data_IF_687118676361
#
_entry.id   IF_687118676361
#
_cell.length_a   1.000
_cell.length_b   1.000
_cell.length_c   1.000
_cell.angle_alpha   90.00
_cell.angle_beta   90.00
_cell.angle_gamma   90.00
#
_symmetry.space_group_name_H-M   'P 1'
#
loop_
_entity.id
_entity.type
_entity.pdbx_description
1 polymer ?
#
# COMPACT_ATOMS: atom_id res chain seq x y z
N UNK A 1 3.85 30.81 4.47
CA UNK A 1 4.51 29.66 3.58
C UNK A 1 3.48 28.64 3.81
N UNK A 2 2.86 28.35 2.34
CA UNK A 2 2.25 27.18 1.79
C UNK A 2 2.37 26.04 3.13
N UNK A 3 1.64 25.56 3.40
CA UNK A 3 1.45 23.98 3.82
C UNK A 3 2.17 23.04 2.80
N UNK A 4 2.94 22.00 3.21
CA UNK A 4 3.54 21.13 2.44
C UNK A 4 2.89 20.10 2.68
N UNK A 5 1.87 19.78 1.37
CA UNK A 5 1.04 18.57 1.05
C UNK A 5 1.61 17.11 0.47
N UNK A 6 1.01 16.50 0.50
CA UNK A 6 1.60 14.88 -0.25
C UNK A 6 0.27 14.67 -0.49
N UNK A 7 0.35 14.03 -2.21
CA UNK A 7 -0.49 13.47 -2.67
C UNK A 7 0.16 12.15 -3.36
N UNK A 8 -0.80 10.67 -2.96
CA UNK A 8 -0.29 9.93 -3.41
C UNK A 8 -1.56 8.84 -4.15
N UNK A 9 -1.54 8.09 -5.01
CA UNK A 9 -2.27 6.86 -5.66
C UNK A 9 -1.04 6.30 -6.09
N UNK A 10 -1.54 4.84 -5.69
CA UNK A 10 -1.02 3.53 -5.42
C UNK A 10 -2.23 2.56 -5.96
N UNK A 11 -2.09 2.00 -7.18
CA UNK A 11 -2.92 1.22 -7.55
C UNK A 11 -2.87 -0.38 -7.57
N UNK A 12 -3.55 -0.98 -7.29
CA UNK A 12 -3.39 -2.46 -7.05
C UNK A 12 -3.16 -3.47 -7.94
N UNK A 13 -2.15 -4.35 -7.62
CA UNK A 13 -1.50 -5.45 -8.22
C UNK A 13 -1.98 -6.70 -8.25
N UNK A 14 -3.28 -7.29 -9.13
CA UNK A 14 -3.47 -8.91 -9.34
C UNK A 14 -2.48 -9.72 -9.64
N UNK A 15 -2.14 -10.25 -8.43
CA UNK A 15 -1.49 -11.70 -8.84
C UNK A 15 -1.96 -12.99 -9.32
N UNK A 16 -1.68 -13.19 -10.53
CA UNK A 16 -2.18 -14.68 -10.94
C UNK A 16 -1.19 -15.89 -10.26
N UNK A 17 -0.01 -15.93 -9.17
CA UNK A 17 0.91 -17.03 -9.23
C UNK A 17 2.23 -16.93 -10.32
N UNK A 18 2.46 -18.09 -9.41
CA UNK A 18 3.83 -18.55 -10.71
C UNK A 18 3.21 -19.27 -11.81
N UNK A 19 3.29 -18.76 -12.70
CA UNK A 19 2.57 -19.73 -14.86
C UNK A 19 3.89 -20.57 -14.41
N UNK A 20 4.24 -21.19 -13.73
CA UNK A 20 5.45 -22.58 -13.49
C UNK A 20 4.97 -23.54 -14.19
N UNK A 21 5.75 -24.16 -15.34
CA UNK A 21 5.21 -25.14 -16.33
C UNK A 21 6.20 -26.16 -16.63
N UNK A 22 7.38 -25.77 -15.55
CA UNK A 22 8.50 -26.55 -14.85
C UNK A 22 8.41 -27.66 -13.85
N UNK A 23 9.93 -27.66 -13.95
CA UNK A 23 10.28 -29.08 -12.99
C UNK A 23 10.21 -28.81 -11.27
N UNK A 24 8.91 -29.91 -10.46
CA UNK A 24 8.96 -29.61 -9.28
C UNK A 24 10.13 -29.61 -8.19
N UNK A 25 10.99 -30.21 -8.65
CA UNK A 25 12.35 -30.42 -7.67
C UNK A 25 12.76 -29.05 -7.50
N UNK A 26 12.57 -28.10 -9.00
CA UNK A 26 13.58 -26.67 -8.77
C UNK A 26 12.79 -25.48 -8.00
N UNK A 27 13.68 -24.75 -8.00
CA UNK A 27 13.57 -23.18 -7.09
C UNK A 27 12.92 -22.68 -8.72
N UNK A 28 11.79 -22.55 -8.91
CA UNK A 28 10.86 -21.43 -9.90
C UNK A 28 10.80 -20.39 -9.45
N UNK A 29 11.22 -19.27 -10.20
CA UNK A 29 10.94 -17.98 -9.98
C UNK A 29 9.95 -17.11 -11.46
N UNK A 30 9.72 -15.86 -11.26
CA UNK A 30 8.46 -15.46 -12.21
C UNK A 30 7.17 -15.73 -11.67
N UNK A 31 6.31 -14.90 -12.13
CA UNK A 31 5.16 -14.31 -11.91
C UNK A 31 4.12 -13.67 -12.71
N UNK A 32 3.01 -13.57 -12.95
CA UNK A 32 2.34 -12.96 -14.00
C UNK A 32 1.39 -11.89 -13.05
N UNK A 33 1.05 -11.18 -13.33
CA UNK A 33 0.52 -10.04 -12.19
C UNK A 33 -0.31 -8.92 -13.08
N UNK A 34 -0.95 -8.77 -13.52
CA UNK A 34 -1.72 -7.20 -14.01
C UNK A 34 -2.04 -6.37 -12.77
N UNK A 35 -1.33 -5.03 -13.08
CA UNK A 35 -1.80 -4.00 -12.80
C UNK A 35 -3.08 -3.44 -13.00
N UNK A 36 -3.83 -3.34 -12.06
CA UNK A 36 -5.16 -2.59 -12.23
C UNK A 36 -5.38 -0.98 -11.75
N UNK A 37 -6.25 -0.43 -12.53
CA UNK A 37 -6.53 1.01 -12.35
C UNK A 37 -7.30 1.34 -11.39
N UNK A 38 -8.05 0.56 -11.11
CA UNK A 38 -8.89 0.26 -9.63
C UNK A 38 -8.85 -1.23 -9.42
N UNK A 39 -8.86 -1.82 -7.86
CA UNK A 39 -9.01 -0.37 -6.59
C UNK A 39 -7.67 -0.18 -6.42
N UNK A 40 -7.57 1.53 -6.23
CA UNK A 40 -6.38 2.16 -5.97
C UNK A 40 -6.11 2.72 -4.42
N UNK A 41 -5.34 2.66 -3.86
CA UNK A 41 -4.96 3.74 -2.40
C UNK A 41 -4.42 5.14 -2.76
N UNK A 42 -5.97 6.01 -2.27
CA UNK A 42 -5.63 7.11 -2.67
C UNK A 42 -5.50 7.98 -1.53
N UNK A 43 -4.08 8.43 -1.08
CA UNK A 43 -3.88 9.06 0.06
C UNK A 43 -3.34 10.48 -0.10
N UNK A 44 -3.90 11.56 0.76
CA UNK A 44 -3.77 12.98 1.07
C UNK A 44 -3.61 13.06 2.11
N UNK A 45 -2.06 13.81 2.46
CA UNK A 45 -1.13 13.78 3.83
C UNK A 45 -0.96 15.55 3.66
N UNK A 46 -1.23 15.69 4.80
CA UNK A 46 -0.81 17.36 5.40
C UNK A 46 -0.31 17.43 6.93
N UNK A 47 1.06 18.88 6.73
CA UNK A 47 1.48 18.60 8.36
C UNK A 47 0.03 19.16 9.33
N UNK A 48 0.10 18.12 10.19
CA UNK A 48 -0.73 18.90 11.75
C UNK A 48 -0.79 18.24 13.04
N UNK A 49 -0.34 19.11 13.88
CA UNK A 49 -0.05 18.82 15.22
C UNK A 49 -0.74 17.85 16.28
N UNK A 50 -1.76 16.44 15.47
CA UNK A 50 -2.23 15.65 15.54
C UNK A 50 -2.72 14.78 14.29
N UNK A 51 -2.54 13.14 14.79
CA UNK A 51 -2.86 12.68 13.78
C UNK A 51 -4.45 12.59 13.40
N UNK A 52 -5.09 13.16 12.69
CA UNK A 52 -6.69 12.90 11.85
C UNK A 52 -6.61 12.29 10.80
N UNK A 53 -7.10 10.82 10.98
CA UNK A 53 -7.23 10.04 9.81
C UNK A 53 -8.68 10.25 9.55
N UNK A 54 -9.02 10.87 8.41
CA UNK A 54 -10.04 10.60 7.79
C UNK A 54 -10.17 9.35 6.19
N UNK A 55 -11.05 8.91 6.82
CA UNK A 55 -10.75 7.36 5.72
C UNK A 55 -12.46 6.34 6.92
N UNK A 56 -12.40 5.81 5.41
CA UNK A 56 -13.44 4.12 6.12
C UNK A 56 -12.85 3.51 7.25
N UNK A 57 -13.50 2.75 8.23
CA UNK A 57 -13.01 2.06 9.16
C UNK A 57 -11.82 0.87 9.22
N UNK A 58 -11.83 0.76 7.83
CA UNK A 58 -10.43 -0.70 7.14
C UNK A 58 -9.49 0.08 6.91
N UNK A 59 -9.49 1.09 6.51
CA UNK A 59 -8.25 2.13 6.15
C UNK A 59 -7.74 2.39 6.91
N UNK A 60 -8.86 3.39 7.91
CA UNK A 60 -8.41 3.91 9.06
C UNK A 60 -7.52 3.34 10.10
N UNK A 61 -8.16 1.74 10.22
CA UNK A 61 -7.32 1.13 10.88
C UNK A 61 -5.63 0.71 10.82
N UNK A 62 -5.99 0.46 9.16
CA UNK A 62 -4.20 -0.21 8.85
C UNK A 62 -3.78 0.98 8.84
N UNK A 63 -4.00 2.35 8.85
CA UNK A 63 -3.45 3.52 8.42
C UNK A 63 -3.04 4.30 10.36
N UNK A 64 -3.84 3.42 11.20
CA UNK A 64 -3.42 3.46 12.84
C UNK A 64 -2.07 2.65 12.83
N UNK A 65 -2.28 1.41 12.79
CA UNK A 65 -1.12 -0.10 12.86
C UNK A 65 0.10 1.10 11.94
N UNK A 66 -0.18 1.39 10.61
CA UNK A 66 1.08 1.95 10.60
C UNK A 66 1.65 3.17 11.18
N UNK A 67 0.74 4.27 11.59
CA UNK A 67 1.47 5.20 12.43
C UNK A 67 2.12 5.01 13.87
N UNK A 68 1.41 3.63 14.36
CA UNK A 68 1.97 3.39 15.93
C UNK A 68 2.87 2.37 15.71
N UNK A 69 3.21 1.66 14.13
CA UNK A 69 4.74 0.77 13.97
C UNK A 69 5.98 1.46 13.94
N UNK A 70 5.58 2.63 12.80
CA UNK A 70 6.25 3.83 12.69
C UNK A 70 6.95 4.56 13.66
N UNK A 71 6.14 4.83 14.81
CA UNK A 71 6.54 5.28 15.98
C UNK A 71 7.73 5.03 16.73
N UNK A 72 7.60 3.05 16.62
CA UNK A 72 8.66 2.20 17.07
C UNK A 72 9.89 2.07 16.53
N UNK A 73 10.18 2.94 15.21
CA UNK A 73 10.90 3.26 14.26
C UNK A 73 12.45 4.18 14.49
N UNK A 74 12.07 5.36 15.03
CA UNK A 74 12.65 6.61 15.76
C UNK A 74 12.16 6.78 16.73
#
# INVERSE_FOLDING_TARGET
>A
MAAKSISIIAPARLHFGLLSFGDADERQFGGTGLMLDEPALHLYIEPADTLIIDADEALRHRIELFAKQWQGYH
#
